data_IF_751517082485
#
_entry.id   IF_751517082485
#
_cell.length_a   1.000
_cell.length_b   1.000
_cell.length_c   1.000
_cell.angle_alpha   90.00
_cell.angle_beta   90.00
_cell.angle_gamma   90.00
#
_symmetry.space_group_name_H-M   'P 1'
#
loop_
_entity.id
_entity.type
_entity.pdbx_description
1 polymer ?
#
# COMPACT_ATOMS: atom_id res chain seq x y z
N UNK A 1 -22.41 -0.87 -18.04
CA UNK A 1 -21.16 -1.01 -18.79
C UNK A 1 -20.01 -1.26 -17.96
N UNK A 2 -19.46 -2.38 -18.43
CA UNK A 2 -18.42 -2.84 -17.52
C UNK A 2 -17.39 -1.73 -17.68
N UNK A 3 -17.11 -0.93 -18.57
CA UNK A 3 -16.34 -0.23 -18.63
C UNK A 3 -16.66 0.87 -17.42
N UNK A 4 -17.20 1.38 -17.37
CA UNK A 4 -17.59 2.20 -15.87
C UNK A 4 -17.55 1.65 -14.85
N UNK A 5 -17.14 0.53 -14.75
CA UNK A 5 -16.89 -0.34 -13.25
C UNK A 5 -15.48 -0.48 -12.81
N UNK A 6 -14.41 -0.70 -13.99
CA UNK A 6 -12.92 -0.45 -13.93
C UNK A 6 -12.64 1.05 -13.82
N UNK A 7 -13.28 2.50 -14.29
CA UNK A 7 -12.82 3.44 -14.03
C UNK A 7 -13.64 4.05 -12.57
N UNK A 8 -14.63 3.48 -12.56
CA UNK A 8 -15.20 3.73 -11.16
C UNK A 8 -14.29 2.96 -9.55
N UNK A 9 -13.76 1.64 -9.89
CA UNK A 9 -12.24 1.22 -9.13
C UNK A 9 -11.24 2.27 -8.84
N UNK A 10 -10.77 2.66 -10.16
CA UNK A 10 -9.67 3.23 -10.43
C UNK A 10 -10.09 4.58 -9.65
N UNK A 11 -10.75 5.23 -9.81
CA UNK A 11 -11.25 6.78 -8.89
C UNK A 11 -11.79 5.96 -7.28
N UNK A 12 -12.18 5.19 -6.84
CA UNK A 12 -12.62 4.99 -5.87
C UNK A 12 -10.83 4.76 -4.76
N UNK A 13 -10.52 3.90 -5.51
CA UNK A 13 -8.74 3.78 -4.85
C UNK A 13 -8.46 5.31 -4.58
N UNK A 14 -8.20 5.95 -5.63
CA UNK A 14 -7.46 7.32 -5.64
C UNK A 14 -8.23 8.29 -4.58
N UNK A 15 -9.46 7.98 -4.36
CA UNK A 15 -10.42 9.05 -3.28
C UNK A 15 -9.75 8.60 -2.24
N UNK A 16 -9.68 7.75 -2.08
CA UNK A 16 -9.43 6.54 -0.38
C UNK A 16 -7.93 6.82 -0.30
N UNK A 17 -7.47 6.42 -1.31
CA UNK A 17 -5.68 7.10 -1.19
C UNK A 17 -5.53 9.05 -0.42
N UNK A 18 -6.16 9.54 -1.06
CA UNK A 18 -6.48 10.98 -0.78
C UNK A 18 -6.75 11.15 0.55
N UNK A 19 -8.31 10.38 0.97
CA UNK A 19 -8.30 10.73 2.19
C UNK A 19 -7.89 10.11 3.17
N UNK A 20 -6.80 8.62 3.29
CA UNK A 20 -6.28 8.28 4.24
C UNK A 20 -5.02 9.10 4.25
N UNK A 21 -4.76 9.83 3.20
CA UNK A 21 -3.44 10.51 3.24
C UNK A 21 -3.37 11.49 4.37
N UNK A 22 -4.79 12.50 3.97
CA UNK A 22 -5.44 13.40 4.78
C UNK A 22 -5.82 13.65 6.23
N UNK A 23 -6.34 12.22 6.54
CA UNK A 23 -6.76 12.18 8.04
C UNK A 23 -6.14 10.69 8.66
N UNK A 24 -5.39 10.18 7.85
CA UNK A 24 -5.35 8.87 8.52
C UNK A 24 -6.65 7.81 8.41
N UNK A 25 -6.01 6.79 9.23
CA UNK A 25 -7.38 5.32 8.79
C UNK A 25 -8.41 5.60 9.83
N UNK A 26 -8.08 6.06 11.09
CA UNK A 26 -9.06 6.39 12.04
C UNK A 26 -10.12 7.46 11.78
N UNK A 27 -9.75 8.52 11.78
CA UNK A 27 -10.42 9.85 11.20
C UNK A 27 -11.22 10.17 9.56
N UNK A 28 -10.61 8.75 8.99
CA UNK A 28 -11.26 9.11 7.07
C UNK A 28 -12.61 8.33 7.57
N UNK A 29 -13.27 9.02 6.48
CA UNK A 29 -14.55 9.00 6.18
C UNK A 29 -15.09 8.23 4.90
N UNK A 30 -15.94 7.52 4.81
CA UNK A 30 -16.60 6.76 3.73
C UNK A 30 -17.71 7.66 3.00
N UNK A 31 -18.00 8.20 3.88
CA UNK A 31 -18.96 9.66 3.10
C UNK A 31 -17.94 10.79 2.07
N UNK A 32 -16.94 10.88 3.02
CA UNK A 32 -15.78 11.87 1.99
C UNK A 32 -15.31 11.03 0.77
N UNK A 33 -14.87 9.83 1.19
CA UNK A 33 -14.37 9.33 -0.20
C UNK A 33 -15.13 9.12 -1.01
N UNK A 34 -16.72 8.59 -0.98
CA UNK A 34 -17.49 8.94 -1.86
C UNK A 34 -18.08 10.23 -2.11
N UNK A 35 -17.86 11.11 -1.54
CA UNK A 35 -18.15 13.10 -1.92
C UNK A 35 -16.85 13.10 -3.42
N UNK A 36 -15.71 12.15 -2.65
CA UNK A 36 -14.54 12.88 -3.65
C UNK A 36 -14.15 11.69 -4.86
N UNK A 37 -15.33 10.99 -5.22
CA UNK A 37 -15.14 10.39 -6.49
C UNK A 37 -16.22 10.55 -7.05
N UNK A 38 -17.37 11.14 -6.45
CA UNK A 38 -18.76 11.28 -7.21
C UNK A 38 -19.84 10.20 -6.77
N UNK A 39 -19.86 9.39 -5.64
CA UNK A 39 -20.62 8.02 -5.48
C UNK A 39 -21.08 8.19 -4.37
N UNK A 40 -22.29 7.81 -4.02
CA UNK A 40 -23.29 7.32 -3.08
C UNK A 40 -22.64 6.22 -2.21
N UNK A 41 -23.05 6.04 -0.61
CA UNK A 41 -22.27 5.24 -0.05
C UNK A 41 -22.50 3.62 -0.58
N UNK A 42 -23.58 3.56 -1.03
CA UNK A 42 -23.95 2.15 -1.75
C UNK A 42 -23.33 1.94 -3.19
N UNK A 43 -22.93 3.04 -3.75
CA UNK A 43 -22.21 3.11 -4.78
C UNK A 43 -20.55 2.51 -4.29
N UNK A 44 -20.25 3.31 -3.66
CA UNK A 44 -18.50 2.81 -3.06
C UNK A 44 -18.35 1.36 -2.19
N UNK A 45 -19.62 1.05 -1.57
CA UNK A 45 -19.69 -0.57 -0.73
C UNK A 45 -19.71 -1.63 -2.05
N UNK A 46 -19.97 -1.05 -3.18
CA UNK A 46 -19.87 -1.93 -4.31
C UNK A 46 -18.38 -2.60 -4.55
N UNK A 47 -17.08 -1.44 -4.07
CA UNK A 47 -16.18 -1.95 -4.11
C UNK A 47 -15.15 -2.22 -2.94
N UNK A 48 -15.79 -2.14 -1.82
CA UNK A 48 -15.23 -2.81 -0.48
C UNK A 48 -16.16 -2.68 0.68
N UNK A 49 -15.98 -3.75 1.33
CA UNK A 49 -16.87 -4.39 2.41
C UNK A 49 -17.10 -3.44 3.43
N UNK A 50 -15.80 -2.71 3.95
CA UNK A 50 -15.95 -1.39 4.71
C UNK A 50 -14.41 -0.88 4.64
N UNK A 51 -14.36 0.37 5.64
CA UNK A 51 -13.28 1.21 5.24
C UNK A 51 -11.48 0.28 6.13
N UNK A 52 -11.70 -0.60 6.58
CA UNK A 52 -10.36 -1.45 6.96
C UNK A 52 -10.07 -2.08 5.28
N UNK A 53 -11.14 -3.08 4.81
CA UNK A 53 -11.14 -3.69 3.75
C UNK A 53 -10.49 -2.63 2.06
N UNK A 54 -10.91 -1.34 2.30
CA UNK A 54 -10.38 -0.30 1.34
C UNK A 54 -9.19 -0.29 1.37
N UNK A 55 -9.15 0.15 2.44
CA UNK A 55 -7.37 0.56 3.34
C UNK A 55 -6.93 -0.60 2.86
N UNK A 56 -6.73 -1.82 3.11
CA UNK A 56 -5.97 -3.19 2.76
C UNK A 56 -6.03 -2.77 1.22
N UNK A 57 -7.43 -3.03 0.53
CA UNK A 57 -6.74 -3.27 -0.68
C UNK A 57 -5.84 -1.83 -1.72
N UNK A 58 -5.57 -0.73 -0.88
CA UNK A 58 -4.27 0.28 -1.59
C UNK A 58 -3.31 -0.51 -0.95
N UNK A 59 -2.86 -1.03 0.41
CA UNK A 59 -1.33 -1.05 0.53
C UNK A 59 -1.01 -2.53 0.79
N UNK A 60 -1.82 -3.58 0.19
CA UNK A 60 -1.51 -4.98 -0.07
C UNK A 60 -0.78 -5.35 -0.98
N UNK A 61 -1.23 -4.66 -1.99
CA UNK A 61 -0.27 -4.58 -3.48
C UNK A 61 1.05 -4.04 -3.24
N UNK A 62 1.66 -3.06 -2.48
CA UNK A 62 2.56 -2.78 -2.02
C UNK A 62 3.39 -3.22 -1.29
N UNK A 63 2.93 -4.16 -0.48
CA UNK A 63 3.29 -5.29 1.00
C UNK A 63 3.99 -6.33 0.21
N UNK A 64 2.86 -7.14 -0.90
CA UNK A 64 2.93 -8.20 -1.61
C UNK A 64 4.45 -7.73 -2.42
N UNK A 65 4.68 -6.47 -2.82
CA UNK A 65 5.64 -6.43 -3.99
C UNK A 65 7.26 -6.33 -3.08
N UNK A 66 7.14 -5.89 -1.69
CA UNK A 66 8.14 -5.64 -0.66
C UNK A 66 8.80 -7.04 -0.74
N UNK A 67 7.86 -8.07 -0.32
CA UNK A 67 8.08 -9.30 0.22
C UNK A 67 8.55 -10.17 -0.65
N UNK A 68 7.95 -10.19 -1.92
CA UNK A 68 8.84 -10.80 -3.31
C UNK A 68 9.71 -10.14 -3.23
N UNK A 69 10.25 -9.21 -2.91
CA UNK A 69 11.62 -8.22 -3.44
C UNK A 69 12.74 -8.94 -2.44
N UNK A 70 12.00 -8.67 -1.22
CA UNK A 70 12.79 -9.01 0.24
C UNK A 70 13.28 -10.75 -0.02
N UNK A 71 12.26 -11.82 -0.37
CA UNK A 71 12.16 -12.98 -0.65
C UNK A 71 13.56 -13.22 -1.94
N UNK A 72 13.82 -12.81 -3.00
CA UNK A 72 14.84 -12.73 -3.89
C UNK A 72 16.00 -11.81 -3.52
N UNK A 73 16.02 -11.08 -2.51
CA UNK A 73 17.24 -10.42 -2.49
C UNK A 73 17.44 -10.94 -0.83
N UNK A 74 16.95 -11.52 -0.51
CA UNK A 74 17.56 -12.53 0.73
C UNK A 74 18.66 -13.56 0.36
N UNK A 75 18.15 -14.39 -0.93
CA UNK A 75 18.44 -15.57 -1.36
C UNK A 75 19.89 -14.69 -1.60
N UNK A 76 19.65 -13.97 -2.42
CA UNK A 76 21.21 -13.60 -3.00
C UNK A 76 22.24 -12.69 -2.02
N UNK A 77 21.62 -12.50 -0.93
CA UNK A 77 22.25 -12.07 -0.04
C UNK A 77 23.34 -13.16 0.76
N UNK A 78 22.59 -14.26 0.94
CA UNK A 78 22.97 -15.41 2.06
C UNK A 78 23.77 -16.00 0.67
N UNK A 79 23.79 -16.03 -0.83
CA UNK A 79 24.69 -16.71 -1.23
C UNK A 79 25.68 -16.13 -1.47
N UNK A 80 25.83 -14.26 -1.66
CA UNK A 80 26.85 -13.43 -1.25
C UNK A 80 27.74 -13.62 -0.47
N UNK A 81 27.06 -13.77 0.75
CA UNK A 81 27.56 -13.79 2.42
C UNK A 81 28.57 -15.22 2.28
N UNK A 82 27.94 -16.19 1.50
CA UNK A 82 28.37 -17.48 1.78
C UNK A 82 30.04 -17.67 0.41
N UNK A 83 29.63 -17.18 -0.27
CA UNK A 83 30.68 -17.23 -1.73
C UNK A 83 32.08 -16.20 -1.35
N UNK A 84 31.63 -14.63 -1.05
CA UNK A 84 32.54 -13.60 -1.22
C UNK A 84 32.96 -13.32 0.46
N UNK A 85 31.86 -13.48 1.36
CA UNK A 85 32.56 -13.11 2.84
C UNK A 85 31.98 -11.80 3.31
N UNK A 86 31.07 -11.00 2.04
CA UNK A 86 31.18 -9.78 1.84
C UNK A 86 30.05 -9.40 1.51
N UNK A 87 28.96 -8.51 1.74
CA UNK A 87 28.27 -8.11 1.11
C UNK A 87 27.98 -6.16 1.17
N UNK A 88 27.57 -5.49 0.21
CA UNK A 88 27.30 -4.19 0.03
C UNK A 88 25.56 -3.99 0.06
N UNK A 89 25.57 -3.74 1.64
CA UNK A 89 24.22 -3.20 2.42
C UNK A 89 23.58 -1.68 1.43
N UNK A 90 24.57 -0.99 0.44
CA UNK A 90 24.06 0.43 0.21
C UNK A 90 23.83 -0.66 -1.19
N UNK A 91 23.76 -0.75 -2.05
CA UNK A 91 23.27 -1.31 -3.01
C UNK A 91 22.26 -1.69 -3.22
N UNK A 92 21.90 -2.56 -2.31
CA UNK A 92 20.71 -3.56 -2.15
C UNK A 92 19.98 -2.62 -1.35
N UNK A 93 20.23 -0.97 -0.57
CA UNK A 93 19.29 -0.83 -0.12
C UNK A 93 18.35 0.61 -1.44
N UNK A 94 19.54 0.81 -2.10
CA UNK A 94 19.15 2.22 -3.40
C UNK A 94 18.38 0.92 -4.33
N UNK A 95 18.41 -0.16 -4.66
CA UNK A 95 17.66 -0.61 -5.19
C UNK A 95 16.10 -1.10 -5.02
N UNK A 96 16.64 -1.18 -3.41
CA UNK A 96 14.97 -1.22 -3.11
C UNK A 96 14.18 0.12 -2.85
N UNK A 97 15.06 0.88 -2.91
CA UNK A 97 14.06 2.40 -2.61
C UNK A 97 13.46 2.34 -4.55
N UNK A 98 14.61 2.35 -5.30
CA UNK A 98 14.19 2.32 -6.47
C UNK A 98 13.40 1.72 -7.52
N UNK A 99 13.35 0.17 -7.04
CA UNK A 99 12.34 -1.18 -7.53
C UNK A 99 10.75 -1.03 -7.03
N UNK A 100 11.25 -1.22 -5.47
CA UNK A 100 10.01 -0.97 -4.53
C UNK A 100 9.52 0.09 -4.44
N UNK A 101 9.40 0.77 -3.43
CA UNK A 101 9.16 1.89 -2.86
C UNK A 101 8.59 3.22 -3.54
N UNK A 102 9.53 3.91 -4.19
CA UNK A 102 9.29 5.19 -5.25
C UNK A 102 8.45 4.91 -6.45
N UNK A 103 7.98 3.49 -6.66
CA UNK A 103 6.59 3.22 -7.33
C UNK A 103 5.36 3.36 -6.93
N UNK A 104 5.69 3.19 -5.48
CA UNK A 104 4.54 2.78 -4.64
C UNK A 104 4.59 3.72 -3.07
N UNK A 105 5.22 4.74 -3.52
CA UNK A 105 5.39 5.63 -2.06
C UNK A 105 4.38 6.34 -1.39
N UNK A 106 3.46 6.62 -1.99
CA UNK A 106 2.09 6.85 -1.49
C UNK A 106 1.38 5.45 -0.57
N UNK A 107 1.60 4.29 -1.07
CA UNK A 107 1.24 3.56 -0.40
C UNK A 107 1.88 2.70 1.19
N UNK A 108 3.32 3.13 1.03
CA UNK A 108 4.07 2.82 1.74
C UNK A 108 3.83 4.36 3.13
N UNK A 109 3.76 5.49 2.39
CA UNK A 109 3.01 6.05 3.66
C UNK A 109 1.86 6.11 4.15
N UNK A 110 0.75 5.30 3.57
CA UNK A 110 -0.24 4.79 3.95
C UNK A 110 0.03 4.06 5.55
N UNK A 111 1.20 3.04 4.71
CA UNK A 111 1.77 1.59 5.74
C UNK A 111 2.22 2.30 7.49
N UNK A 112 2.98 3.16 6.87
CA UNK A 112 3.88 3.51 8.06
C UNK A 112 3.29 4.74 9.00
N UNK A 113 2.56 6.13 8.45
CA UNK A 113 1.71 6.70 8.82
C UNK A 113 0.62 6.78 9.26
N UNK A 114 -0.24 6.27 8.57
CA UNK A 114 -1.75 6.77 8.27
C UNK A 114 -2.79 5.44 8.81
N UNK A 115 -2.06 4.53 9.23
CA UNK A 115 -2.36 2.43 9.13
C UNK A 115 -2.95 2.42 10.82
N UNK A 116 -3.00 3.89 11.71
CA UNK A 116 -3.53 3.54 13.42
C UNK A 116 -4.75 3.14 13.28
N UNK A 117 -5.36 2.14 13.90
CA UNK A 117 -6.62 1.31 13.84
C UNK A 117 -6.53 0.51 12.83
N UNK A 118 -5.47 0.16 12.43
CA UNK A 118 -5.59 -0.97 11.23
C UNK A 118 -5.16 -2.54 11.70
N UNK A 119 -4.86 -3.63 11.11
CA UNK A 119 -4.36 -4.58 11.20
C UNK A 119 -2.11 -4.11 10.91
N UNK A 120 -2.26 -3.09 10.21
CA UNK A 120 -1.15 -2.78 9.98
C UNK A 120 -0.37 -1.58 10.73
N UNK A 121 -1.07 -1.12 12.07
CA UNK A 121 -0.27 -0.39 13.09
C UNK A 121 0.82 -1.08 13.50
N UNK A 122 1.29 -1.55 13.85
CA UNK A 122 2.31 -2.44 14.00
C UNK A 122 3.61 -2.51 13.50
N UNK A 123 3.02 -1.98 12.28
CA UNK A 123 4.15 -2.55 10.89
C UNK A 123 5.53 -2.61 11.14
N UNK A 124 5.77 -1.58 11.58
CA UNK A 124 7.18 -1.11 11.97
C UNK A 124 7.77 -1.92 13.09
N UNK A 125 6.84 -2.80 13.84
CA UNK A 125 7.62 -3.04 15.18
C UNK A 125 7.27 -4.65 14.57
N UNK A 126 6.75 -5.26 13.74
CA UNK A 126 6.95 -6.66 13.60
C UNK A 126 8.00 -7.03 12.28
#
# INVERSE_FOLDING_TARGET
>A
MPKDKTISHVRVMAAARDEFMEYGFEKASMRRVGERCGLTAAGLYRHCRDKEDLFDQLVAPALEKLNSWMDIHLGKYLDAVQKEGNFQWQDSWIDMMREVVYPSVDDYYLLLVCSSGTKYESFLHD
#
